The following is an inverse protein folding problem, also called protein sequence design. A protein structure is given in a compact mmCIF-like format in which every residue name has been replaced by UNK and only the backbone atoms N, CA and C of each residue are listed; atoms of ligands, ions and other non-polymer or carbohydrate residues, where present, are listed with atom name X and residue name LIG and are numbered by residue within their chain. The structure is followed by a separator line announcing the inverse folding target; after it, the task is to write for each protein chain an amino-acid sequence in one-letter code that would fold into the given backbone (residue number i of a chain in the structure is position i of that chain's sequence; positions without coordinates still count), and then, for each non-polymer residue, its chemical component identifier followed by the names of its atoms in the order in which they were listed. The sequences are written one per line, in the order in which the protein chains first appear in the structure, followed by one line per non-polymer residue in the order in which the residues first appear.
data_IF_952939864666
#
_entry.id   IF_952939864666
#
_cell.length_a   1.000
_cell.length_b   1.000
_cell.length_c   1.000
_cell.angle_alpha   90.00
_cell.angle_beta   90.00
_cell.angle_gamma   90.00
#
_symmetry.space_group_name_H-M   'P 1'
#
loop_
_entity.id
_entity.type
_entity.pdbx_description
1 polymer ?
#
# COMPACT_ATOMS: atom_id res chain seq x y z
N UNK A 1 -19.16 11.22 -11.10
CA UNK A 1 -19.14 10.02 -10.83
C UNK A 1 -17.88 9.77 -10.35
N UNK A 2 -17.35 9.78 -9.26
CA UNK A 2 -16.06 9.55 -8.99
C UNK A 2 -16.24 8.00 -9.03
N UNK A 3 -15.06 7.19 -9.60
CA UNK A 3 -14.89 5.81 -9.04
C UNK A 3 -14.12 5.34 -7.98
N UNK A 4 -15.27 4.62 -7.95
CA UNK A 4 -15.06 3.98 -6.06
C UNK A 4 -14.26 2.70 -6.30
N UNK A 5 -12.97 2.67 -5.80
CA UNK A 5 -12.62 1.17 -5.80
C UNK A 5 -12.23 0.50 -4.55
N UNK A 6 -12.40 -0.94 -5.04
CA UNK A 6 -12.53 -1.90 -3.48
C UNK A 6 -11.33 -2.35 -3.48
N UNK A 7 -11.26 -3.23 -2.57
CA UNK A 7 -10.24 -3.99 -1.73
C UNK A 7 -10.63 -5.48 -2.86
N UNK A 8 -9.48 -5.77 -3.53
CA UNK A 8 -9.32 -7.16 -4.11
C UNK A 8 -9.60 -8.66 -2.79
N UNK A 9 -9.22 -8.39 -2.17
CA UNK A 9 -9.91 -8.86 -0.65
C UNK A 9 -10.58 -9.56 -0.08
N UNK A 10 -11.35 -8.49 0.50
CA UNK A 10 -12.12 -8.40 1.43
C UNK A 10 -13.38 -7.36 0.41
N UNK A 11 -13.27 -7.19 -0.75
CA UNK A 11 -14.36 -6.15 -1.22
C UNK A 11 -15.05 -5.13 -0.75
N UNK A 12 -14.21 -4.42 0.64
CA UNK A 12 -14.34 -2.97 1.12
C UNK A 12 -14.39 -2.22 0.34
N UNK A 13 -14.41 -0.77 0.36
CA UNK A 13 -14.77 0.58 -0.76
C UNK A 13 -13.32 0.49 -0.03
N UNK A 14 -12.24 1.16 -1.04
CA UNK A 14 -10.92 1.76 -0.76
C UNK A 14 -11.00 3.13 0.29
N UNK A 15 -9.97 3.18 0.69
CA UNK A 15 -10.15 4.60 1.35
C UNK A 15 -9.19 5.75 -0.01
N UNK A 16 -9.15 6.89 0.13
CA UNK A 16 -9.02 7.78 -0.76
C UNK A 16 -7.08 7.41 -0.96
N UNK A 17 -6.45 7.17 -0.18
CA UNK A 17 -4.92 6.81 0.08
C UNK A 17 -4.85 4.97 -0.84
N UNK A 18 -5.49 4.40 -1.10
CA UNK A 18 -5.77 3.23 -1.73
C UNK A 18 -6.07 2.24 -0.74
N UNK A 19 -5.73 2.10 0.33
CA UNK A 19 -5.80 1.38 1.92
C UNK A 19 -7.19 0.73 2.10
N UNK A 20 -7.03 -0.42 2.45
CA UNK A 20 -8.04 -1.24 2.84
C UNK A 20 -8.68 -0.25 4.25
N UNK A 21 -9.97 -0.03 4.63
CA UNK A 21 -10.44 0.59 5.91
C UNK A 21 -9.92 -0.48 7.07
N UNK A 22 -10.23 -1.91 6.91
CA UNK A 22 -9.82 -2.84 7.80
C UNK A 22 -8.21 -3.37 7.96
N UNK A 23 -7.73 -2.23 9.08
CA UNK A 23 -6.29 -2.52 9.30
C UNK A 23 -5.97 -3.74 9.06
N UNK A 24 -5.91 -4.92 9.46
CA UNK A 24 -5.42 -5.99 9.82
C UNK A 24 -5.67 -6.83 7.87
N UNK A 25 -6.48 -6.53 7.27
CA UNK A 25 -6.58 -6.38 5.79
C UNK A 25 -5.13 -6.95 4.99
N UNK A 26 -4.95 -8.10 4.37
CA UNK A 26 -3.68 -8.67 3.65
C UNK A 26 -3.15 -7.63 2.37
N UNK A 27 -4.38 -6.80 1.86
CA UNK A 27 -4.06 -5.44 1.09
C UNK A 27 -3.18 -4.47 1.72
N UNK A 28 -3.42 -4.44 2.81
CA UNK A 28 -2.33 -3.50 3.70
C UNK A 28 -0.96 -3.81 3.97
N UNK A 29 -1.13 -5.45 4.68
CA UNK A 29 0.20 -5.87 4.77
C UNK A 29 1.33 -5.72 3.42
N UNK A 30 0.54 -5.77 2.13
CA UNK A 30 1.54 -5.79 1.14
C UNK A 30 1.43 -4.65 0.73
N UNK A 31 0.62 -3.72 0.75
CA UNK A 31 1.23 -2.28 0.62
C UNK A 31 2.32 -1.56 1.44
N UNK A 32 2.16 -2.21 3.12
CA UNK A 32 3.30 -2.03 3.53
C UNK A 32 5.03 -2.66 3.64
N UNK A 33 4.73 -3.73 3.01
CA UNK A 33 5.92 -4.30 2.46
C UNK A 33 6.40 -4.05 1.62
N UNK A 34 5.67 -3.48 0.39
CA UNK A 34 6.11 -2.41 -0.85
C UNK A 34 6.79 -1.15 -0.48
N UNK A 35 6.29 -0.38 0.40
CA UNK A 35 6.77 0.70 1.14
C UNK A 35 7.75 0.87 2.00
N UNK A 36 8.09 -0.04 2.29
CA UNK A 36 9.17 -0.55 3.15
C UNK A 36 10.45 -1.01 2.72
N UNK A 37 10.61 -1.93 1.39
CA UNK A 37 11.11 -2.03 0.20
C UNK A 37 11.77 -0.62 -0.73
N UNK A 38 10.81 -0.38 -0.45
CA UNK A 38 11.22 1.10 -1.50
C UNK A 38 12.14 1.78 -0.52
N UNK A 39 11.91 1.94 0.21
CA UNK A 39 12.74 2.83 1.65
C UNK A 39 14.01 2.10 1.66
N UNK A 40 14.33 1.11 1.48
CA UNK A 40 15.35 0.11 1.84
C UNK A 40 16.29 0.46 -0.01
N UNK A 41 15.62 0.45 -0.77
CA UNK A 41 16.14 0.53 -2.24
C UNK A 41 16.93 2.00 -1.87
N UNK A 42 15.99 2.79 -1.63
CA UNK A 42 16.16 4.50 -1.71
C UNK A 42 17.50 4.56 -0.36
N UNK A 43 17.41 4.15 0.28
CA UNK A 43 18.33 4.19 1.35
C UNK A 43 20.09 3.65 1.10
N UNK A 44 19.65 2.27 0.16
CA UNK A 44 21.20 2.07 -0.45
C UNK A 44 21.54 2.43 -1.78
N UNK A 45 20.83 3.43 -2.71
CA UNK A 45 20.83 4.54 -3.70
C UNK A 45 21.64 6.00 -3.10
N UNK A 46 20.77 6.11 -2.05
CA UNK A 46 21.98 7.20 -1.05
C UNK A 46 23.03 7.19 -0.74
N UNK A 47 23.35 5.67 -0.50
CA UNK A 47 24.84 5.26 0.28
C UNK A 47 26.08 5.06 -0.60
N UNK A 48 25.29 4.79 -2.15
CA UNK A 48 26.11 4.64 -3.46
C UNK A 48 26.34 5.56 -3.78
N UNK A 49 26.21 6.59 -4.10
CA UNK A 49 26.35 8.11 -4.87
C UNK A 49 27.26 9.10 -3.84
#
# INVERSE_FOLDING_TARGET
MEKKLYCEYCAAELTEDGRCPDEDCVLNVYIDAIAECDKEIAAEKENNE
#
